data_IF_624329816001
#
_entry.id   IF_624329816001
#
_cell.length_a   1.000
_cell.length_b   1.000
_cell.length_c   1.000
_cell.angle_alpha   90.00
_cell.angle_beta   90.00
_cell.angle_gamma   90.00
#
_symmetry.space_group_name_H-M   'P 1'
#
loop_
_entity.id
_entity.type
_entity.pdbx_description
1 polymer ?
#
# COMPACT_ATOMS: atom_id res chain seq x y z
N UNK A 1 -22.13 -16.08 42.38
CA UNK A 1 -21.45 -16.71 43.03
C UNK A 1 -20.01 -16.41 41.70
N UNK A 2 -18.76 -15.68 41.73
CA UNK A 2 -18.19 -15.17 42.72
C UNK A 2 -17.72 -14.08 42.38
N UNK A 3 -17.54 -12.90 42.98
CA UNK A 3 -16.56 -11.82 42.52
C UNK A 3 -15.02 -12.02 42.88
N UNK A 4 -14.03 -11.63 42.25
CA UNK A 4 -12.14 -11.85 41.84
C UNK A 4 -12.31 -10.12 42.39
N UNK A 5 -11.85 -9.99 43.28
CA UNK A 5 -10.76 -8.78 43.67
C UNK A 5 -9.71 -8.40 43.22
N UNK A 6 -9.24 -7.08 42.71
CA UNK A 6 -8.03 -6.10 42.58
C UNK A 6 -7.06 -6.76 43.59
N UNK A 7 -5.46 -6.61 42.87
CA UNK A 7 -4.42 -5.86 43.07
C UNK A 7 -3.42 -5.15 42.49
N UNK A 8 -3.47 -4.19 43.07
CA UNK A 8 -2.05 -2.77 42.68
C UNK A 8 -0.66 -3.40 43.10
N UNK A 9 -0.02 -3.80 41.33
CA UNK A 9 1.37 -3.45 42.23
C UNK A 9 1.85 -2.08 42.36
N UNK A 10 2.30 -1.61 43.23
CA UNK A 10 3.01 -0.37 43.30
C UNK A 10 4.00 -0.32 43.31
N UNK A 11 5.26 0.33 42.41
CA UNK A 11 6.86 0.19 42.64
C UNK A 11 6.77 1.73 42.53
N UNK A 12 7.37 1.63 43.55
CA UNK A 12 7.90 3.53 43.34
C UNK A 12 9.53 3.23 43.57
N UNK A 13 10.21 4.64 43.48
CA UNK A 13 11.15 5.69 43.80
C UNK A 13 12.70 4.98 43.39
N UNK A 14 13.15 5.85 42.35
CA UNK A 14 14.71 5.80 42.59
C UNK A 14 14.49 7.59 42.55
N UNK A 15 14.99 8.24 43.44
CA UNK A 15 15.52 9.80 43.78
C UNK A 15 17.05 10.12 43.26
N UNK A 16 17.29 11.09 42.53
CA UNK A 16 18.58 11.74 42.35
C UNK A 16 18.50 12.92 42.42
N UNK A 17 18.80 13.84 43.41
CA UNK A 17 18.97 14.75 44.23
C UNK A 17 20.47 15.32 44.06
N UNK A 18 20.83 16.39 43.15
CA UNK A 18 21.78 17.21 43.57
C UNK A 18 22.26 17.86 42.22
N UNK A 19 22.27 19.23 42.48
CA UNK A 19 22.83 20.37 41.76
C UNK A 19 22.27 21.88 41.86
N UNK A 20 23.29 22.42 42.25
CA UNK A 20 22.91 24.09 42.94
C UNK A 20 23.34 25.57 41.67
N UNK A 21 22.33 26.26 41.49
CA UNK A 21 22.41 27.76 42.05
C UNK A 21 21.94 28.62 40.94
N UNK A 22 21.81 29.73 40.78
CA UNK A 22 21.12 30.89 41.94
C UNK A 22 19.75 31.79 41.20
N UNK A 23 19.27 32.49 41.80
CA UNK A 23 18.20 32.99 41.49
C UNK A 23 18.33 34.58 40.70
N UNK A 24 17.58 35.26 40.27
CA UNK A 24 17.55 36.99 40.34
C UNK A 24 16.66 37.45 38.69
N UNK A 25 15.37 38.07 38.79
CA UNK A 25 14.81 39.01 37.79
C UNK A 25 13.87 38.98 37.44
N UNK A 26 12.34 39.31 38.75
CA UNK A 26 11.45 39.42 37.97
C UNK A 26 10.72 39.93 36.54
N UNK A 27 9.79 39.65 36.10
CA UNK A 27 8.77 40.72 35.68
C UNK A 27 7.59 39.62 35.64
N UNK A 28 6.52 40.89 35.83
CA UNK A 28 5.23 40.26 35.72
C UNK A 28 4.46 40.29 34.12
N UNK A 29 4.28 39.01 33.58
CA UNK A 29 4.03 39.17 32.64
C UNK A 29 2.11 38.31 32.94
N UNK A 30 1.43 38.31 32.69
CA UNK A 30 -0.30 38.08 32.85
C UNK A 30 0.11 36.25 31.99
N UNK A 31 -0.55 35.30 32.72
CA UNK A 31 -0.76 34.44 32.10
C UNK A 31 -2.11 34.57 31.16
N UNK A 32 -1.98 34.41 29.51
CA UNK A 32 -2.52 34.18 28.93
C UNK A 32 -3.00 32.71 29.46
N UNK A 33 -4.81 32.47 29.56
CA UNK A 33 -5.79 31.53 29.68
C UNK A 33 -5.61 30.83 28.40
N UNK A 34 -4.46 29.87 28.43
CA UNK A 34 -5.15 28.83 27.19
C UNK A 34 -5.83 27.79 27.50
N UNK A 35 -7.20 28.17 27.13
CA UNK A 35 -8.48 27.51 27.11
C UNK A 35 -8.24 27.00 25.55
N UNK A 36 -7.44 25.79 25.55
CA UNK A 36 -6.96 25.02 24.31
C UNK A 36 -9.18 24.28 24.21
N UNK A 37 -9.97 25.15 22.99
CA UNK A 37 -10.99 24.36 22.99
C UNK A 37 -11.09 22.78 22.37
N UNK A 38 -11.43 22.32 23.27
CA UNK A 38 -11.62 20.85 23.21
C UNK A 38 -12.72 20.74 22.21
N UNK A 39 -12.35 20.39 20.98
CA UNK A 39 -13.01 20.20 20.34
C UNK A 39 -12.90 18.54 20.24
N UNK A 40 -14.87 18.56 20.72
CA UNK A 40 -15.05 16.85 20.66
C UNK A 40 -15.36 16.78 19.19
N UNK A 41 -14.45 15.65 18.88
CA UNK A 41 -14.61 14.67 17.53
C UNK A 41 -15.58 13.47 17.99
N UNK A 42 -17.08 14.05 17.37
CA UNK A 42 -18.30 13.10 17.41
C UNK A 42 -18.14 12.85 16.34
N UNK A 43 -17.25 12.34 15.11
CA UNK A 43 -17.12 11.32 14.17
C UNK A 43 -16.66 9.98 14.16
N UNK A 44 -17.17 8.87 14.36
CA UNK A 44 -16.55 8.11 14.19
C UNK A 44 -15.46 8.08 12.78
N UNK A 45 -14.79 7.66 12.93
CA UNK A 45 -13.76 7.85 11.23
C UNK A 45 -14.29 7.00 10.38
N UNK A 46 -14.71 7.97 9.39
CA UNK A 46 -15.36 7.55 7.70
C UNK A 46 -14.90 6.46 7.77
N UNK A 47 -15.36 5.50 7.34
CA UNK A 47 -14.52 3.98 6.37
C UNK A 47 -14.47 4.47 5.03
N UNK A 48 -13.14 4.99 4.49
CA UNK A 48 -13.14 5.46 3.10
C UNK A 48 -13.18 4.35 2.25
N UNK A 49 -14.44 4.65 1.52
CA UNK A 49 -15.13 3.74 0.52
C UNK A 49 -14.69 3.75 -0.48
N UNK A 50 -14.27 3.10 -0.96
CA UNK A 50 -13.39 2.75 -2.25
C UNK A 50 -14.14 3.17 -3.76
N UNK A 51 -13.60 3.89 -4.64
CA UNK A 51 -14.52 3.77 -5.88
C UNK A 51 -15.67 2.67 -6.26
N UNK A 52 -16.49 2.71 -6.52
CA UNK A 52 -17.72 1.91 -6.71
C UNK A 52 -17.41 1.26 -7.83
N UNK A 53 -17.21 -0.03 -8.69
CA UNK A 53 -17.35 -0.42 -10.14
C UNK A 53 -18.57 -0.75 -10.65
N UNK A 54 -19.44 -0.12 -11.52
CA UNK A 54 -20.77 -0.48 -11.66
C UNK A 54 -20.49 -2.18 -12.65
N UNK A 55 -21.27 -2.73 -11.98
CA UNK A 55 -21.54 -4.50 -13.37
C UNK A 55 -20.21 -5.20 -13.32
N UNK A 56 -20.29 -6.65 -13.59
CA UNK A 56 -19.27 -7.96 -14.05
C UNK A 56 -18.22 -6.67 -14.97
N UNK A 57 -16.84 -6.98 -14.48
CA UNK A 57 -15.78 -6.36 -15.10
C UNK A 57 -15.01 -7.90 -15.81
N UNK A 58 -15.05 -7.70 -17.02
CA UNK A 58 -13.74 -8.52 -17.59
C UNK A 58 -12.66 -7.51 -18.52
N UNK A 59 -11.82 -7.76 -17.97
CA UNK A 59 -10.79 -7.60 -18.65
C UNK A 59 -9.98 -5.92 -18.11
N UNK A 60 -8.92 -5.67 -18.72
CA UNK A 60 -8.48 -4.35 -18.50
C UNK A 60 -8.85 -3.45 -18.78
N UNK A 61 -10.12 -2.61 -18.65
CA UNK A 61 -10.26 -1.71 -20.01
C UNK A 61 -10.22 0.07 -19.48
N UNK A 62 -8.66 0.38 -20.00
CA UNK A 62 -8.37 2.01 -19.56
C UNK A 62 -9.65 3.18 -20.17
N UNK A 63 -10.33 2.78 -20.67
CA UNK A 63 -11.18 3.72 -20.95
C UNK A 63 -12.79 4.11 -19.87
N UNK A 64 -12.55 3.12 -19.21
CA UNK A 64 -13.57 2.89 -17.69
C UNK A 64 -12.68 3.40 -15.83
N UNK A 65 -13.31 4.94 -16.32
CA UNK A 65 -12.33 5.87 -15.65
C UNK A 65 -12.58 5.16 -13.71
N UNK A 66 -13.94 4.68 -13.18
CA UNK A 66 -13.86 3.78 -12.35
C UNK A 66 -12.97 3.04 -11.94
N UNK A 67 -12.68 1.43 -12.39
CA UNK A 67 -11.73 0.94 -12.77
C UNK A 67 -10.23 1.29 -12.57
N UNK A 68 -10.01 2.21 -12.98
CA UNK A 68 -8.66 2.74 -13.09
C UNK A 68 -8.76 3.52 -11.99
N UNK A 69 -9.18 4.27 -11.21
CA UNK A 69 -9.42 5.35 -10.31
C UNK A 69 -9.28 4.08 -8.92
N UNK A 70 -10.55 2.69 -8.94
CA UNK A 70 -10.03 1.91 -8.05
C UNK A 70 -8.83 1.26 -8.30
N UNK A 71 -8.12 0.53 -9.37
CA UNK A 71 -6.82 0.48 -9.76
C UNK A 71 -5.76 1.12 -9.13
N UNK A 72 -5.54 2.36 -9.27
CA UNK A 72 -4.79 3.13 -8.62
C UNK A 72 -4.33 3.21 -7.01
N UNK A 73 -5.74 3.03 -6.69
CA UNK A 73 -5.81 3.15 -5.36
C UNK A 73 -5.15 1.63 -4.54
N UNK A 74 -5.62 0.86 -5.12
CA UNK A 74 -5.15 -0.53 -4.85
C UNK A 74 -3.78 -0.66 -4.99
N UNK A 75 -2.96 -0.53 -6.42
CA UNK A 75 -1.88 -0.72 -6.88
C UNK A 75 -0.97 -0.11 -5.65
N UNK A 76 -1.23 1.30 -5.44
CA UNK A 76 -0.97 2.03 -4.22
C UNK A 76 -0.50 1.35 -2.39
N UNK A 77 -1.39 0.43 -2.47
CA UNK A 77 -1.43 -0.38 -1.15
C UNK A 77 -1.37 -1.83 -1.62
N UNK A 78 -1.17 -2.43 -2.69
CA UNK A 78 -0.69 -3.75 -2.72
C UNK A 78 0.40 -4.42 -3.90
N UNK A 79 1.08 -3.23 -4.45
CA UNK A 79 1.79 -3.26 -5.68
C UNK A 79 2.77 -2.39 -5.70
N UNK A 80 2.54 -1.06 -4.95
CA UNK A 80 3.73 0.00 -4.90
C UNK A 80 4.91 -0.20 -4.12
N UNK A 81 4.80 -1.35 -3.33
CA UNK A 81 6.08 -1.31 -2.61
C UNK A 81 7.27 -2.12 -3.02
N UNK A 82 6.80 -2.93 -4.29
CA UNK A 82 7.94 -3.71 -5.02
C UNK A 82 8.14 -3.04 -6.07
N UNK A 83 7.18 -2.70 -7.11
CA UNK A 83 6.66 -2.01 -8.19
C UNK A 83 7.50 -0.23 -8.30
N UNK A 84 7.38 0.26 -6.93
CA UNK A 84 7.74 1.40 -7.12
C UNK A 84 6.11 2.40 -7.40
N UNK A 85 5.83 3.56 -6.78
CA UNK A 85 4.81 4.27 -6.50
C UNK A 85 5.24 5.10 -8.17
N UNK A 86 5.64 4.90 -9.04
CA UNK A 86 5.06 6.12 -10.55
C UNK A 86 5.65 4.62 -11.58
N UNK A 87 5.79 3.05 -10.80
CA UNK A 87 5.77 1.92 -11.85
C UNK A 87 7.19 1.54 -12.18
N UNK A 88 8.10 2.27 -11.25
CA UNK A 88 9.49 2.39 -12.10
C UNK A 88 10.53 1.15 -11.61
N UNK A 89 9.98 0.35 -10.89
CA UNK A 89 10.38 -0.82 -10.44
C UNK A 89 11.49 -1.04 -9.86
N UNK A 90 12.44 -1.97 -9.21
CA UNK A 90 13.30 -2.01 -8.18
C UNK A 90 14.41 -1.69 -9.95
N UNK A 91 15.68 -1.50 -9.11
CA UNK A 91 16.92 -1.66 -9.99
C UNK A 91 17.31 -2.64 -9.83
N UNK A 92 18.33 -3.00 -11.22
CA UNK A 92 18.84 -4.46 -12.03
C UNK A 92 17.61 -5.28 -12.08
N UNK A 93 16.42 -5.09 -12.25
CA UNK A 93 15.38 -5.80 -12.12
C UNK A 93 15.78 -7.18 -13.62
N UNK A 94 16.55 -6.31 -14.07
CA UNK A 94 16.76 -8.15 -15.01
C UNK A 94 18.09 -9.33 -14.85
N UNK A 95 18.43 -8.76 -13.59
CA UNK A 95 19.43 -9.36 -12.81
C UNK A 95 19.40 -10.05 -11.61
N UNK A 96 19.67 -11.35 -11.10
CA UNK A 96 19.18 -12.31 -9.81
C UNK A 96 20.08 -11.60 -8.98
N UNK A 97 19.44 -11.19 -7.94
CA UNK A 97 19.87 -11.08 -6.34
C UNK A 97 20.96 -12.53 -6.23
N UNK A 98 21.53 -12.33 -4.85
CA UNK A 98 22.21 -13.14 -4.14
C UNK A 98 21.64 -14.56 -3.42
N UNK A 99 20.27 -13.99 -3.65
CA UNK A 99 19.27 -15.17 -3.32
C UNK A 99 18.81 -15.99 -4.53
N UNK A 100 19.16 -15.36 -5.85
CA UNK A 100 18.53 -16.57 -6.88
C UNK A 100 17.37 -15.80 -7.40
N UNK A 101 16.83 -14.83 -6.87
CA UNK A 101 15.86 -13.81 -7.27
C UNK A 101 15.83 -12.37 -8.50
N UNK A 102 14.57 -12.38 -9.30
CA UNK A 102 14.52 -11.43 -9.67
C UNK A 102 14.11 -9.94 -9.15
N UNK A 103 14.15 -8.93 -8.94
CA UNK A 103 14.02 -7.91 -8.56
C UNK A 103 12.49 -7.57 -9.31
N UNK A 104 11.07 -6.66 -8.90
CA UNK A 104 10.07 -6.57 -9.33
C UNK A 104 10.64 -5.60 -10.83
N UNK A 105 9.74 -5.91 -11.62
CA UNK A 105 10.26 -5.54 -12.82
C UNK A 105 9.43 -3.93 -13.01
N UNK A 106 9.67 -3.08 -13.64
CA UNK A 106 8.70 -1.71 -13.70
C UNK A 106 7.78 -2.11 -14.45
N UNK A 107 6.04 -1.84 -14.19
CA UNK A 107 5.14 -1.64 -15.23
C UNK A 107 4.88 -0.65 -15.63
N UNK A 108 5.96 0.54 -16.17
CA UNK A 108 5.73 1.33 -16.89
C UNK A 108 5.88 1.09 -18.17
N UNK A 109 6.29 1.70 -19.08
CA UNK A 109 6.87 1.75 -20.29
C UNK A 109 8.65 1.06 -20.86
N UNK A 110 9.48 1.31 -19.38
CA UNK A 110 10.92 0.86 -19.59
C UNK A 110 10.50 -0.93 -19.64
N UNK A 111 9.39 -1.44 -18.85
CA UNK A 111 9.45 -2.90 -18.25
C UNK A 111 8.77 -3.67 -19.60
N UNK A 112 8.17 -5.23 -19.30
CA UNK A 112 7.84 -6.12 -20.21
C UNK A 112 6.51 -6.52 -19.95
N UNK A 113 6.05 -5.94 -18.98
CA UNK A 113 4.33 -6.24 -18.85
C UNK A 113 3.35 -6.13 -19.45
N UNK A 114 3.54 -5.46 -20.94
CA UNK A 114 2.98 -4.63 -21.49
C UNK A 114 2.81 -6.14 -23.29
N UNK A 115 4.25 -7.29 -22.70
CA UNK A 115 4.31 -8.04 -24.22
C UNK A 115 3.23 -8.84 -23.60
N UNK A 116 2.55 -9.09 -22.48
CA UNK A 116 1.72 -10.11 -22.21
C UNK A 116 -0.01 -9.83 -22.24
N UNK A 117 -0.90 -10.69 -22.85
CA UNK A 117 -2.01 -10.34 -22.74
C UNK A 117 -2.90 -10.39 -21.48
N UNK A 118 -4.02 -10.16 -20.77
CA UNK A 118 -4.58 -9.45 -20.03
C UNK A 118 -4.77 -11.14 -19.44
N UNK A 119 -5.39 -12.02 -19.87
CA UNK A 119 -6.06 -12.85 -19.49
C UNK A 119 -4.50 -13.45 -18.29
N UNK A 120 -3.29 -13.47 -19.01
CA UNK A 120 -2.31 -13.88 -18.66
C UNK A 120 -1.30 -13.26 -17.33
N UNK A 121 -1.55 -11.65 -17.71
CA UNK A 121 -1.50 -10.88 -15.54
C UNK A 121 -2.75 -11.19 -14.98
N UNK A 122 -4.00 -11.02 -15.35
CA UNK A 122 -4.79 -11.49 -14.67
C UNK A 122 -3.98 -12.75 -13.63
N UNK A 123 -4.18 -13.75 -14.44
CA UNK A 123 -3.90 -15.34 -13.57
C UNK A 123 -2.50 -14.89 -12.78
N UNK A 124 -1.32 -14.43 -13.47
CA UNK A 124 0.02 -13.99 -12.44
C UNK A 124 -0.21 -13.48 -11.44
N UNK A 125 -1.32 -12.35 -11.58
CA UNK A 125 -1.51 -11.49 -9.97
C UNK A 125 -2.64 -12.10 -9.17
N UNK A 126 -3.29 -13.22 -9.97
CA UNK A 126 -4.36 -14.14 -9.08
C UNK A 126 -3.39 -15.36 -7.76
N UNK A 127 -2.28 -16.05 -8.63
CA UNK A 127 -1.56 -16.74 -8.29
C UNK A 127 -0.50 -16.73 -8.45
N UNK A 128 -0.06 -15.99 -8.11
CA UNK A 128 1.64 -15.42 -8.15
C UNK A 128 2.47 -16.40 -9.69
N UNK A 129 3.79 -15.58 -9.39
CA UNK A 129 4.59 -16.03 -10.99
C UNK A 129 5.35 -17.58 -10.45
N UNK A 130 5.64 -17.65 -9.60
CA UNK A 130 5.96 -19.25 -9.28
C UNK A 130 4.68 -20.20 -9.61
N UNK A 131 3.85 -20.05 -9.03
CA UNK A 131 2.28 -20.92 -9.33
C UNK A 131 2.09 -20.96 -11.10
N UNK A 132 2.13 -19.81 -11.39
CA UNK A 132 1.80 -19.58 -13.04
C UNK A 132 2.66 -20.37 -13.85
N UNK A 133 3.80 -20.10 -13.43
CA UNK A 133 5.29 -20.58 -14.50
C UNK A 133 5.33 -21.96 -14.31
N UNK A 134 5.17 -22.49 -12.86
CA UNK A 134 5.34 -23.66 -12.56
C UNK A 134 7.40 -24.47 -12.41
N UNK A 135 7.25 -25.67 -12.77
CA UNK A 135 8.37 -25.80 -13.02
C UNK A 135 9.89 -26.16 -12.43
N UNK A 136 9.59 -25.36 -10.85
CA UNK A 136 10.37 -25.31 -9.81
C UNK A 136 10.98 -23.85 -10.00
N UNK A 137 10.14 -22.84 -10.83
CA UNK A 137 10.45 -21.50 -10.91
C UNK A 137 10.56 -20.64 -9.58
N UNK A 138 11.67 -20.02 -9.04
CA UNK A 138 11.24 -18.95 -8.30
C UNK A 138 10.95 -17.77 -8.28
N UNK A 139 9.92 -16.96 -7.81
CA UNK A 139 9.67 -15.58 -7.73
C UNK A 139 9.17 -15.15 -6.53
N UNK A 140 9.20 -14.16 -6.11
CA UNK A 140 8.98 -13.02 -4.79
C UNK A 140 7.78 -12.34 -5.03
N UNK A 141 7.04 -12.51 -6.49
CA UNK A 141 6.23 -12.35 -7.12
C UNK A 141 4.95 -12.89 -6.61
N UNK A 142 4.25 -12.92 -5.25
CA UNK A 142 3.32 -13.29 -4.65
C UNK A 142 1.72 -13.48 -5.55
N UNK A 143 1.09 -14.49 -4.97
CA UNK A 143 -0.49 -14.13 -5.57
C UNK A 143 -1.51 -13.76 -4.67
N UNK A 144 -2.54 -12.95 -5.21
CA UNK A 144 -2.96 -11.93 -4.30
C UNK A 144 -4.82 -12.99 -4.46
N UNK A 145 -5.15 -13.29 -5.42
CA UNK A 145 -6.21 -14.11 -5.22
C UNK A 145 -7.32 -14.56 -3.73
N UNK A 146 -6.84 -14.37 -2.55
CA UNK A 146 -6.60 -14.26 -0.99
C UNK A 146 -7.34 -13.17 -0.76
N UNK A 147 -6.70 -11.92 -1.63
CA UNK A 147 -6.91 -10.37 -0.68
C UNK A 147 -7.66 -9.75 -1.53
N UNK A 148 -7.66 -10.01 -2.77
CA UNK A 148 -8.07 -8.99 -4.01
C UNK A 148 -9.23 -9.82 -4.40
N UNK A 149 -10.28 -9.36 -5.08
CA UNK A 149 -11.09 -10.43 -5.93
C UNK A 149 -10.71 -9.74 -7.35
N UNK A 150 -11.94 -10.78 -8.22
CA UNK A 150 -11.25 -10.63 -9.99
C UNK A 150 -11.70 -9.25 -10.10
N UNK A 151 -12.48 -8.45 -9.63
CA UNK A 151 -12.41 -7.16 -10.27
C UNK A 151 -11.55 -6.06 -9.78
N UNK A 152 -11.00 -6.33 -8.85
CA UNK A 152 -10.05 -5.73 -7.77
C UNK A 152 -8.41 -5.90 -8.75
N UNK A 153 -8.45 -6.82 -9.03
CA UNK A 153 -7.66 -7.30 -9.73
C UNK A 153 -7.39 -6.83 -11.38
N UNK A 154 -8.55 -6.57 -12.17
CA UNK A 154 -8.73 -6.22 -13.60
C UNK A 154 -8.50 -4.72 -13.01
N UNK A 155 -8.88 -4.06 -11.97
CA UNK A 155 -8.52 -2.28 -11.61
C UNK A 155 -7.45 -2.20 -11.48
N UNK A 156 -6.34 -3.20 -10.84
CA UNK A 156 -5.22 -2.89 -10.82
C UNK A 156 -4.25 -2.77 -12.20
N UNK A 157 -4.65 -3.67 -12.78
CA UNK A 157 -4.28 -3.99 -14.58
C UNK A 157 -4.70 -2.59 -15.41
N UNK A 158 -6.17 -2.55 -15.01
CA UNK A 158 -6.73 -1.52 -15.95
C UNK A 158 -5.42 0.32 -15.55
N UNK A 159 -5.36 0.25 -13.94
CA UNK A 159 -4.07 1.47 -13.95
C UNK A 159 -3.19 1.56 -14.56
N UNK A 160 -2.35 0.03 -14.02
CA UNK A 160 -0.81 -0.27 -14.92
C UNK A 160 -1.00 0.07 -16.50
N UNK A 161 -2.12 -0.74 -16.99
CA UNK A 161 -2.08 0.04 -18.81
C UNK A 161 -2.42 1.11 -19.04
N UNK A 162 -3.16 2.04 -18.24
CA UNK A 162 -3.38 3.35 -18.67
C UNK A 162 -2.35 4.40 -18.40
N UNK A 163 -1.32 3.52 -17.42
CA UNK A 163 0.45 4.57 -17.33
C UNK A 163 0.96 4.30 -18.93
N UNK A 164 0.50 3.57 -19.80
CA UNK A 164 1.30 3.60 -21.09
C UNK A 164 1.44 4.26 -21.98
N UNK A 165 2.01 4.87 -22.74
CA UNK A 165 2.08 5.49 -24.07
C UNK A 165 0.49 4.73 -24.77
N UNK A 166 -0.25 5.32 -25.51
CA UNK A 166 -0.80 5.21 -26.33
C UNK A 166 -0.54 3.98 -27.35
N UNK A 167 0.69 4.12 -27.75
CA UNK A 167 1.73 2.91 -28.89
C UNK A 167 1.69 1.63 -28.00
N UNK A 168 1.83 1.80 -26.87
CA UNK A 168 2.14 -0.04 -25.88
C UNK A 168 0.50 -0.27 -25.78
N UNK A 169 0.12 0.60 -25.21
CA UNK A 169 -1.37 -0.21 -25.17
C UNK A 169 -2.02 -0.54 -26.11
N UNK A 170 -1.90 -0.11 -27.94
CA UNK A 170 -2.22 -0.93 -28.90
C UNK A 170 -1.54 -2.08 -29.70
N UNK A 171 -0.29 -2.00 -28.95
CA UNK A 171 0.65 -2.73 -29.31
C UNK A 171 0.65 -4.18 -28.33
N UNK A 172 0.02 -3.81 -27.16
CA UNK A 172 -0.04 -4.82 -26.48
C UNK A 172 -1.20 -6.47 -26.79
N UNK A 173 -0.39 -7.97 -26.73
CA UNK A 173 -1.53 -8.86 -27.47
C UNK A 173 -2.75 -9.12 -26.55
N UNK A 174 -3.66 -9.53 -26.98
CA UNK A 174 -4.83 -9.55 -26.40
C UNK A 174 -5.40 -10.81 -26.44
#
# INVERSE_FOLDING_TARGET
>A
MTRGTITLWAFAFALILLGCGPPGGGESGQALSSETPSVEITGTPTEVSLPQVDGPVKGADVSNAQLVALGEILYQQYCAACHGAELEGQPNWKTRDENGYLPAPPHDETGHTWHHPDEQLFEITEIGTEAFVGMGYRSTMIGFGDQLDDTEIWAVLAYIKSQWPPRIQRAQPK
#
